data_IF_436277694039
#
_entry.id   IF_436277694039
#
_cell.length_a   1.000
_cell.length_b   1.000
_cell.length_c   1.000
_cell.angle_alpha   90.00
_cell.angle_beta   90.00
_cell.angle_gamma   90.00
#
_symmetry.space_group_name_H-M   'P 1'
#
loop_
_entity.id
_entity.type
_entity.pdbx_description
1 polymer ?
#
# COMPACT_ATOMS: atom_id res chain seq x y z
N UNK A 1 10.96 -1.33 16.09
CA UNK A 1 10.53 0.25 15.68
C UNK A 1 11.77 0.08 14.43
N UNK A 2 10.93 0.15 13.28
CA UNK A 2 11.64 0.65 12.14
C UNK A 2 11.74 2.01 11.82
N UNK A 3 12.60 2.85 11.69
CA UNK A 3 12.03 4.16 11.96
C UNK A 3 12.68 4.10 9.73
N UNK A 4 11.62 4.03 9.28
CA UNK A 4 11.79 4.66 7.78
C UNK A 4 12.27 6.31 7.56
N UNK A 5 13.57 6.15 7.36
CA UNK A 5 14.04 7.35 7.57
C UNK A 5 13.90 8.40 6.12
N UNK A 6 13.18 9.25 6.46
CA UNK A 6 12.66 10.52 5.48
C UNK A 6 14.18 11.04 4.82
N UNK A 7 14.48 10.43 3.97
CA UNK A 7 15.71 11.00 2.95
C UNK A 7 15.41 12.38 2.47
N UNK A 8 14.39 13.34 2.46
CA UNK A 8 13.91 14.15 2.15
C UNK A 8 15.27 15.58 2.90
N UNK A 9 16.07 15.23 4.24
CA UNK A 9 16.26 15.88 4.96
C UNK A 9 17.71 16.71 4.78
N UNK A 10 18.12 15.36 4.09
CA UNK A 10 19.37 15.74 4.23
C UNK A 10 20.48 16.69 3.09
N UNK A 11 19.92 16.60 2.06
CA UNK A 11 20.68 17.45 0.83
C UNK A 11 19.78 18.46 -0.14
N UNK A 12 18.28 18.64 0.85
CA UNK A 12 17.40 19.54 0.55
C UNK A 12 17.13 19.42 -1.16
N UNK A 13 17.31 18.70 -1.44
CA UNK A 13 16.93 18.15 -3.20
C UNK A 13 15.65 17.18 -2.82
N UNK A 14 14.41 17.50 -2.87
CA UNK A 14 13.18 16.85 -2.85
C UNK A 14 13.61 15.59 -4.02
N UNK A 15 13.34 14.37 -3.04
CA UNK A 15 12.70 13.31 -3.90
C UNK A 15 11.70 12.94 -4.53
N UNK A 16 11.96 13.25 -5.98
CA UNK A 16 11.27 13.82 -7.21
C UNK A 16 10.34 12.43 -7.19
N UNK A 17 11.10 11.05 -6.98
CA UNK A 17 10.08 9.82 -7.37
C UNK A 17 9.63 9.71 -6.10
N UNK A 18 9.75 9.95 -4.91
CA UNK A 18 8.80 9.30 -3.71
C UNK A 18 9.38 7.91 -3.27
N UNK A 19 9.06 7.43 -2.41
CA UNK A 19 9.03 5.86 -2.07
C UNK A 19 8.39 5.25 -2.83
N UNK A 20 7.94 5.20 -4.21
CA UNK A 20 6.61 4.54 -4.59
C UNK A 20 7.08 2.88 -4.68
N UNK A 21 8.23 2.83 -4.79
CA UNK A 21 8.17 1.20 -4.77
C UNK A 21 7.78 0.84 -3.26
N UNK A 22 8.25 1.23 -2.15
CA UNK A 22 7.81 1.07 -0.57
C UNK A 22 6.25 1.13 -0.84
N UNK A 23 5.43 2.38 -1.58
CA UNK A 23 4.24 2.24 -1.50
C UNK A 23 3.17 1.34 -2.08
N UNK A 24 3.60 1.15 -3.25
CA UNK A 24 3.05 -0.55 -4.25
C UNK A 24 3.56 -1.24 -3.20
N UNK A 25 4.61 -1.84 -2.70
CA UNK A 25 5.06 -3.00 -1.86
C UNK A 25 4.06 -3.28 -0.90
N UNK A 26 3.69 -1.81 -0.01
CA UNK A 26 3.08 -1.68 1.02
C UNK A 26 1.55 -1.94 0.91
N UNK A 27 1.07 -1.41 -0.22
CA UNK A 27 -0.56 -1.65 -0.81
C UNK A 27 -0.54 -3.28 -0.73
N UNK A 28 0.13 -3.69 -1.88
CA UNK A 28 0.00 -4.99 -2.34
C UNK A 28 0.61 -6.43 -1.07
N UNK A 29 1.20 -5.62 0.01
CA UNK A 29 1.35 -6.89 1.58
C UNK A 29 0.13 -6.72 2.50
N UNK A 30 -0.42 -5.76 2.24
CA UNK A 30 -1.79 -5.26 2.98
C UNK A 30 -2.83 -5.82 2.17
N UNK A 31 -2.63 -5.81 1.20
CA UNK A 31 -4.40 -6.61 0.17
C UNK A 31 -4.22 -8.15 0.38
N UNK A 32 -3.15 -8.64 0.69
CA UNK A 32 -2.93 -10.09 0.88
C UNK A 32 -3.23 -10.29 2.27
N UNK A 33 -2.72 -9.60 3.36
CA UNK A 33 -2.55 -9.53 4.94
C UNK A 33 -4.26 -9.47 5.01
N UNK A 34 -5.25 -8.81 4.26
CA UNK A 34 -6.12 -8.65 4.51
C UNK A 34 -7.29 -9.85 3.92
N UNK A 35 -6.58 -10.25 3.36
CA UNK A 35 -7.64 -11.58 3.05
C UNK A 35 -7.79 -13.05 4.53
N UNK A 36 -6.36 -12.55 4.53
CA UNK A 36 -6.60 -13.75 6.42
C UNK A 36 -7.92 -13.12 7.10
N UNK A 37 -7.66 -11.82 7.23
CA UNK A 37 -8.27 -11.18 8.31
C UNK A 37 -9.77 -11.38 7.92
N UNK A 38 -10.17 -11.17 6.57
CA UNK A 38 -11.27 -11.37 6.15
C UNK A 38 -12.45 -13.07 6.71
N UNK A 39 -10.88 -14.20 6.02
CA UNK A 39 -11.63 -14.96 6.49
C UNK A 39 -11.69 -15.20 7.69
N UNK A 40 -10.87 -14.95 8.84
CA UNK A 40 -10.78 -14.89 10.51
C UNK A 40 -11.91 -14.10 10.76
N UNK A 41 -12.09 -13.31 10.28
CA UNK A 41 -14.11 -12.50 10.80
C UNK A 41 -14.97 -13.08 10.60
N UNK A 42 -14.83 -13.74 9.32
CA UNK A 42 -15.63 -14.81 8.85
C UNK A 42 -16.06 -15.97 9.47
N UNK A 43 -15.24 -16.75 10.22
CA UNK A 43 -15.26 -17.83 10.66
C UNK A 43 -15.74 -17.32 11.98
N UNK A 44 -15.41 -16.03 12.81
CA UNK A 44 -16.02 -15.63 13.83
C UNK A 44 -17.21 -15.61 13.67
N UNK A 45 -18.19 -15.03 12.42
CA UNK A 45 -19.48 -14.47 12.16
C UNK A 45 -19.50 -13.08 12.77
N UNK A 46 -18.47 -12.00 12.26
CA UNK A 46 -18.29 -10.86 12.84
C UNK A 46 -17.89 -10.29 11.48
N UNK A 47 -19.57 -9.93 11.23
CA UNK A 47 -19.61 -9.20 9.35
C UNK A 47 -19.00 -8.14 9.45
N UNK A 48 -19.12 -7.04 10.74
CA UNK A 48 -18.96 -5.56 10.46
C UNK A 48 -17.10 -5.64 10.08
N UNK A 49 -16.65 -6.53 11.10
CA UNK A 49 -14.96 -6.43 10.27
C UNK A 49 -15.07 -6.94 9.11
N UNK A 50 -15.46 -8.10 8.98
CA UNK A 50 -15.28 -8.72 7.00
C UNK A 50 -15.81 -7.65 6.53
N UNK A 51 -16.13 -6.61 6.42
CA UNK A 51 -17.09 -5.97 5.29
C UNK A 51 -16.11 -4.42 5.33
N UNK A 52 -15.70 -4.41 6.72
CA UNK A 52 -14.61 -3.18 7.23
C UNK A 52 -12.87 -3.76 6.36
N UNK A 53 -12.63 -4.62 6.44
CA UNK A 53 -11.71 -5.20 5.59
C UNK A 53 -11.54 -5.83 3.88
N UNK A 54 -12.78 -6.02 3.83
CA UNK A 54 -12.98 -6.16 2.51
C UNK A 54 -12.76 -4.50 2.17
N UNK A 55 -13.43 -3.60 2.52
CA UNK A 55 -13.17 -1.94 1.84
C UNK A 55 -11.84 -1.87 1.83
N UNK A 56 -11.08 -1.87 2.28
CA UNK A 56 -9.27 -1.60 2.77
C UNK A 56 -8.82 -2.54 2.06
N UNK A 57 -9.24 -3.68 1.63
CA UNK A 57 -8.42 -4.24 0.74
C UNK A 57 -8.35 -4.24 -0.50
N UNK A 58 -10.04 -3.74 -0.70
CA UNK A 58 -9.95 -2.92 -2.47
C UNK A 58 -9.25 -1.76 -2.48
N UNK A 59 -9.27 -0.78 -1.55
CA UNK A 59 -8.65 0.46 -1.49
C UNK A 59 -7.32 0.17 -1.50
N UNK A 60 -6.69 -0.75 -0.92
CA UNK A 60 -5.02 -1.35 -0.88
C UNK A 60 -4.74 -1.67 -2.31
N UNK A 61 -5.76 -2.88 -2.94
CA UNK A 61 -5.47 -3.16 -4.03
C UNK A 61 -5.37 -1.98 -5.42
N UNK A 62 -6.32 -1.41 -5.23
CA UNK A 62 -6.68 0.23 -6.07
C UNK A 62 -5.49 1.25 -6.15
N UNK A 63 -4.77 1.21 -4.85
CA UNK A 63 -3.42 1.75 -4.08
C UNK A 63 -2.43 1.34 -4.93
N UNK A 64 -2.50 0.21 -5.19
CA UNK A 64 -1.19 -0.45 -5.83
C UNK A 64 -1.27 -0.63 -7.21
N UNK A 65 -2.09 -0.50 -7.93
CA UNK A 65 -2.64 -0.24 -9.44
C UNK A 65 -1.73 1.03 -9.75
N UNK A 66 -2.30 2.22 -9.19
CA UNK A 66 -2.29 3.53 -9.38
C UNK A 66 -0.86 3.91 -9.35
N UNK A 67 -0.37 3.22 -8.30
CA UNK A 67 1.11 3.03 -7.49
C UNK A 67 2.19 2.28 -8.94
N UNK A 68 1.55 1.48 -9.49
CA UNK A 68 2.23 0.77 -10.14
C UNK A 68 2.42 1.72 -11.57
N UNK A 69 1.17 2.29 -12.08
CA UNK A 69 0.86 3.28 -13.16
C UNK A 69 1.77 4.76 -12.74
N UNK A 70 1.81 5.32 -11.69
CA UNK A 70 2.75 6.29 -11.79
C UNK A 70 4.17 5.89 -11.86
N UNK A 71 4.94 4.85 -10.85
CA UNK A 71 6.23 3.64 -11.08
C UNK A 71 6.69 3.53 -12.43
N UNK A 72 5.66 2.96 -13.53
CA UNK A 72 5.89 2.80 -14.68
C UNK A 72 5.93 4.24 -16.09
N UNK A 73 5.33 5.29 -15.43
CA UNK A 73 5.49 6.35 -16.33
C UNK A 73 6.90 7.02 -16.04
N UNK A 74 7.45 7.57 -14.87
CA UNK A 74 8.75 7.36 -14.17
C UNK A 74 9.40 7.13 -14.53
N UNK A 75 9.92 5.80 -14.57
CA UNK A 75 11.01 4.77 -15.13
C UNK A 75 11.07 5.06 -16.66
N UNK A 76 9.89 5.22 -17.37
CA UNK A 76 9.69 5.42 -18.86
C UNK A 76 10.61 7.12 -19.49
N UNK A 77 11.08 7.47 -18.37
CA UNK A 77 11.61 8.94 -18.54
C UNK A 77 10.37 9.90 -18.93
N UNK A 78 9.60 10.18 -17.94
CA UNK A 78 8.26 11.12 -18.08
C UNK A 78 8.71 12.15 -18.50
#
# INVERSE_FOLDING_TARGET
MTSGTETGGVTGTQDKDYNLIWYVEACLSNALRLETYIEDAERGKDTEVADLFRKAQADSRKGAELGKTLLRRRLNGG
#
